data_IF_338412103537
#
_entry.id   IF_338412103537
#
_cell.length_a   1.000
_cell.length_b   1.000
_cell.length_c   1.000
_cell.angle_alpha   90.00
_cell.angle_beta   90.00
_cell.angle_gamma   90.00
#
_symmetry.space_group_name_H-M   'P 1'
#
loop_
_entity.id
_entity.type
_entity.pdbx_description
1 polymer ?
#
# COMPACT_ATOMS: atom_id res chain seq x y z
N UNK A 1 -3.33 16.10 3.26
CA UNK A 1 -3.47 14.74 3.22
C UNK A 1 -5.00 14.19 2.71
N UNK A 2 -4.62 12.94 1.60
CA UNK A 2 -6.02 12.51 0.62
C UNK A 2 -5.83 10.72 1.00
N UNK A 3 -6.91 10.95 1.52
CA UNK A 3 -7.27 8.93 2.26
C UNK A 3 -8.56 8.22 1.60
N UNK A 4 -8.72 7.12 1.23
CA UNK A 4 -9.56 6.80 0.74
C UNK A 4 -9.31 5.31 0.39
N UNK A 5 -10.43 4.14 0.58
CA UNK A 5 -10.36 2.58 -0.06
C UNK A 5 -9.70 2.16 -1.02
N UNK A 6 -9.51 1.01 -1.28
CA UNK A 6 -9.13 0.62 -2.75
C UNK A 6 -10.35 0.86 -3.36
N UNK A 7 -9.95 1.66 -5.15
CA UNK A 7 -10.64 2.03 -6.20
C UNK A 7 -11.10 2.94 -6.06
N UNK A 8 -10.93 3.95 -5.36
CA UNK A 8 -11.35 5.31 -5.00
C UNK A 8 -11.08 6.24 -5.60
N UNK A 9 -9.77 6.11 -6.54
CA UNK A 9 -9.50 6.95 -7.61
C UNK A 9 -8.34 7.81 -7.08
N UNK A 10 -7.04 7.40 -5.66
CA UNK A 10 -6.03 7.81 -5.47
C UNK A 10 -5.13 8.28 -6.23
N UNK A 11 -4.91 7.43 -7.00
CA UNK A 11 -3.71 7.21 -8.17
C UNK A 11 -3.91 8.24 -9.32
N UNK A 12 -5.24 8.43 -9.84
CA UNK A 12 -5.85 9.30 -10.90
C UNK A 12 -5.61 10.79 -10.03
N UNK A 13 -5.97 11.32 -9.21
CA UNK A 13 -5.45 12.48 -7.98
C UNK A 13 -3.93 12.83 -8.05
N UNK A 14 -3.76 11.85 -7.25
CA UNK A 14 -1.77 12.20 -7.95
C UNK A 14 -1.79 12.93 -9.05
N UNK A 15 -1.77 12.10 -10.72
CA UNK A 15 -1.33 12.19 -11.81
C UNK A 15 -1.92 13.97 -11.89
N UNK A 16 -3.01 13.62 -11.61
CA UNK A 16 -3.58 15.12 -11.61
C UNK A 16 -2.58 16.46 -10.73
N UNK A 17 -2.57 16.17 -9.47
CA UNK A 17 -1.82 17.21 -9.15
C UNK A 17 -0.11 17.33 -9.75
N UNK A 18 0.07 15.86 -10.81
CA UNK A 18 1.39 16.10 -11.07
C UNK A 18 1.17 17.07 -12.05
N UNK A 19 0.77 16.69 -12.74
CA UNK A 19 0.52 17.69 -14.10
C UNK A 19 -0.09 19.11 -13.81
N UNK A 20 -0.71 19.44 -12.53
CA UNK A 20 -1.20 20.63 -12.48
C UNK A 20 0.49 21.53 -12.11
N UNK A 21 1.12 20.54 -11.10
CA UNK A 21 2.28 21.74 -10.62
C UNK A 21 3.43 21.89 -11.81
N UNK A 22 3.43 20.74 -12.54
CA UNK A 22 4.31 20.73 -13.76
C UNK A 22 4.46 21.71 -14.63
N UNK A 23 2.97 22.12 -15.33
CA UNK A 23 2.31 23.19 -16.17
C UNK A 23 2.78 24.67 -15.88
N UNK A 24 3.05 24.44 -14.23
CA UNK A 24 3.39 26.08 -13.43
C UNK A 24 4.82 26.14 -13.73
N UNK A 25 5.79 24.90 -14.22
CA UNK A 25 6.94 25.01 -14.19
C UNK A 25 8.06 24.46 -12.32
N UNK A 26 6.93 23.60 -11.54
CA UNK A 26 7.09 23.33 -10.34
C UNK A 26 8.01 21.95 -10.22
N UNK A 27 8.76 21.43 -9.35
CA UNK A 27 9.50 20.55 -8.99
C UNK A 27 9.10 19.58 -8.43
N UNK A 28 8.12 18.16 -8.74
CA UNK A 28 7.53 17.35 -8.35
C UNK A 28 8.69 16.20 -7.86
N UNK A 29 8.65 15.57 -6.87
CA UNK A 29 9.30 14.37 -6.16
C UNK A 29 7.75 13.78 -5.66
N UNK A 30 8.12 12.42 -5.92
CA UNK A 30 7.27 11.38 -5.85
C UNK A 30 7.88 10.53 -4.97
N UNK A 31 7.57 9.58 -3.97
CA UNK A 31 8.18 8.82 -3.04
C UNK A 31 6.94 7.61 -2.33
N UNK A 32 7.69 6.64 -1.82
CA UNK A 32 7.08 5.39 -1.09
C UNK A 32 7.30 4.73 -0.25
N UNK A 33 6.79 4.07 0.72
CA UNK A 33 7.49 3.27 1.45
C UNK A 33 8.75 2.09 1.71
N UNK A 34 7.59 1.76 0.44
CA UNK A 34 8.34 0.47 -0.57
C UNK A 34 8.71 0.39 -2.07
N UNK A 35 9.91 -0.53 -2.32
CA UNK A 35 10.13 -0.64 -3.72
C UNK A 35 9.17 -0.77 -4.62
N UNK A 36 8.25 -1.96 -4.21
CA UNK A 36 7.01 -1.76 -5.13
C UNK A 36 5.97 -0.81 -4.89
N UNK A 37 5.70 0.14 -3.92
CA UNK A 37 4.86 0.70 -4.19
C UNK A 37 5.01 1.84 -4.97
N UNK A 38 6.67 1.97 -4.78
CA UNK A 38 7.62 3.21 -5.77
C UNK A 38 7.06 2.87 -7.02
N UNK A 39 7.86 1.59 -7.41
CA UNK A 39 7.58 1.08 -9.01
C UNK A 39 6.31 1.44 -9.16
N UNK A 40 5.18 0.79 -8.86
CA UNK A 40 3.67 0.62 -9.15
C UNK A 40 3.69 2.54 -9.72
N UNK A 41 3.55 3.42 -8.44
CA UNK A 41 3.72 4.71 -8.67
C UNK A 41 4.60 5.34 -9.85
N UNK A 42 5.62 5.21 -10.16
CA UNK A 42 6.28 5.72 -11.63
C UNK A 42 5.43 4.98 -12.97
N UNK A 43 5.42 3.22 -12.74
CA UNK A 43 4.31 2.74 -13.84
C UNK A 43 2.84 3.31 -14.30
N UNK A 44 2.50 3.89 -12.81
CA UNK A 44 0.73 4.62 -12.95
C UNK A 44 1.01 5.93 -13.55
N UNK A 45 2.44 6.74 -12.95
CA UNK A 45 2.13 8.44 -13.16
C UNK A 45 2.82 8.42 -14.51
N UNK A 46 4.23 7.71 -14.87
CA UNK A 46 4.80 7.46 -15.84
C UNK A 46 5.77 8.23 -15.68
N UNK A 47 6.60 9.05 -14.59
CA UNK A 47 7.27 9.97 -13.56
C UNK A 47 8.24 9.29 -12.20
N UNK A 48 9.37 9.25 -12.70
CA UNK A 48 10.00 8.32 -11.30
C UNK A 48 10.00 8.59 -10.06
N UNK A 49 9.63 7.19 -9.41
CA UNK A 49 9.00 7.64 -7.90
C UNK A 49 10.26 6.70 -6.76
N UNK A 50 10.67 7.15 -6.42
CA UNK A 50 12.09 6.45 -5.39
C UNK A 50 11.20 5.63 -3.84
N UNK A 51 12.12 5.30 -3.06
CA UNK A 51 11.28 5.02 -2.28
C UNK A 51 11.79 6.34 -0.92
N UNK A 52 11.20 6.59 0.05
CA UNK A 52 11.83 7.46 1.09
C UNK A 52 12.85 7.23 1.55
N UNK A 53 13.28 5.49 2.15
CA UNK A 53 14.79 5.24 2.36
C UNK A 53 15.86 5.79 1.48
N UNK A 54 15.45 5.45 0.31
CA UNK A 54 16.68 5.99 -1.00
C UNK A 54 16.50 7.73 -0.82
N UNK A 55 15.17 8.38 -1.07
CA UNK A 55 15.29 9.62 -1.20
C UNK A 55 15.94 10.17 0.19
N UNK A 56 15.49 9.47 1.30
CA UNK A 56 16.30 9.96 2.63
C UNK A 56 18.06 9.90 2.81
N UNK A 57 18.39 9.23 1.96
CA UNK A 57 19.74 8.26 1.67
C UNK A 57 19.97 7.82 3.08
N UNK A 58 18.47 6.88 3.56
CA UNK A 58 18.63 6.18 5.05
C UNK A 58 19.72 5.01 4.74
N UNK A 59 20.11 4.65 3.63
CA UNK A 59 20.43 3.03 3.05
C UNK A 59 22.14 2.76 3.74
N UNK A 60 22.41 3.86 3.92
CA UNK A 60 23.96 4.54 4.30
C UNK A 60 24.53 4.42 5.80
N UNK A 61 23.11 4.08 6.50
CA UNK A 61 22.94 3.20 7.96
C UNK A 61 22.87 1.76 8.27
N UNK A 62 22.93 1.57 9.45
CA UNK A 62 22.63 -0.10 9.49
C UNK A 62 21.17 0.42 10.55
N UNK A 63 20.59 -0.37 10.38
CA UNK A 63 19.03 -0.74 11.00
C UNK A 63 19.21 -0.36 12.55
N UNK A 64 19.94 -0.78 13.41
CA UNK A 64 20.30 -0.05 14.81
C UNK A 64 20.59 1.41 14.88
N UNK A 65 21.83 1.82 14.54
CA UNK A 65 22.15 2.86 14.34
C UNK A 65 20.25 3.78 13.68
N UNK A 66 19.96 3.33 12.39
CA UNK A 66 18.42 4.33 12.10
C UNK A 66 17.50 4.86 13.58
N UNK A 67 17.46 3.43 14.15
CA UNK A 67 16.55 4.08 15.47
C UNK A 67 16.92 4.84 16.94
N UNK A 68 18.33 4.21 16.92
CA UNK A 68 19.17 4.79 17.55
C UNK A 68 19.55 6.34 17.76
N UNK A 69 19.96 6.92 16.49
CA UNK A 69 20.28 8.67 16.38
C UNK A 69 19.81 8.97 15.57
N UNK A 70 18.33 9.53 16.03
CA UNK A 70 17.11 10.51 15.71
C UNK A 70 17.65 11.61 15.78
N UNK A 71 18.04 12.10 17.11
CA UNK A 71 18.52 13.45 17.49
C UNK A 71 19.35 14.08 16.02
N UNK A 72 20.62 13.04 16.03
CA UNK A 72 21.64 13.55 15.19
C UNK A 72 21.46 13.48 13.52
N UNK A 73 20.52 13.39 13.32
CA UNK A 73 20.45 13.21 11.44
C UNK A 73 20.14 14.55 10.73
N UNK A 74 21.23 15.01 10.33
CA UNK A 74 21.38 16.03 9.78
C UNK A 74 21.17 15.58 7.91
N UNK A 75 20.00 14.99 7.69
CA UNK A 75 19.42 14.89 6.63
C UNK A 75 20.15 15.84 5.38
N UNK A 76 20.16 14.93 4.20
CA UNK A 76 20.59 16.15 2.65
C UNK A 76 18.72 17.16 2.33
N UNK A 77 19.15 18.11 2.15
CA UNK A 77 17.65 18.86 2.31
C UNK A 77 16.99 18.56 1.00
N UNK A 78 16.15 18.11 0.64
CA UNK A 78 15.10 18.10 -0.73
C UNK A 78 14.74 18.95 -1.61
N UNK A 79 15.04 19.50 -2.61
CA UNK A 79 15.25 20.16 -3.52
C UNK A 79 13.96 19.74 -4.09
N UNK A 80 12.66 20.63 -3.76
CA UNK A 80 11.42 20.64 -4.40
C UNK A 80 10.23 21.30 -4.17
N UNK A 81 9.81 22.18 -4.91
CA UNK A 81 8.40 22.40 -4.60
C UNK A 81 7.23 21.55 -4.06
N UNK A 82 7.12 20.46 -4.29
CA UNK A 82 6.16 19.30 -4.02
C UNK A 82 6.75 18.20 -3.56
N UNK A 83 6.46 17.81 -2.59
CA UNK A 83 6.49 15.98 -2.51
C UNK A 83 5.21 15.03 -2.40
N UNK A 84 5.10 14.49 -2.93
CA UNK A 84 4.16 13.42 -3.41
C UNK A 84 4.61 12.16 -2.80
N UNK A 85 3.82 11.93 -0.83
CA UNK A 85 4.31 10.53 -0.82
C UNK A 85 3.18 9.40 -0.24
N UNK A 86 3.01 8.45 -1.57
CA UNK A 86 1.80 7.38 -1.50
C UNK A 86 2.26 6.24 -0.79
N UNK A 87 1.35 5.29 -0.35
CA UNK A 87 0.56 4.11 0.86
C UNK A 87 1.84 4.58 2.31
N UNK A 88 0.94 5.91 2.71
CA UNK A 88 0.99 6.26 4.21
C UNK A 88 0.90 5.41 5.25
N UNK A 89 0.33 4.54 4.99
CA UNK A 89 -0.38 3.65 6.18
C UNK A 89 0.87 2.99 6.58
N UNK A 90 1.99 2.72 5.92
CA UNK A 90 3.42 1.82 5.89
C UNK A 90 4.56 2.64 6.44
N UNK A 91 3.91 3.99 6.67
CA UNK A 91 5.38 5.24 7.48
C UNK A 91 4.68 5.05 8.63
N UNK A 92 6.04 4.77 8.95
CA UNK A 92 6.19 4.70 10.90
C UNK A 92 6.64 6.01 10.99
N UNK A 93 6.40 6.39 12.40
CA UNK A 93 7.27 7.44 13.07
C UNK A 93 8.21 8.27 12.76
N UNK A 94 8.83 7.26 12.85
CA UNK A 94 10.79 7.44 12.47
C UNK A 94 10.80 7.97 11.33
N UNK A 95 10.57 6.89 10.02
CA UNK A 95 10.69 8.07 9.02
C UNK A 95 9.97 8.78 8.68
N UNK A 96 8.88 9.19 8.88
CA UNK A 96 8.23 10.71 9.28
C UNK A 96 9.07 11.23 9.76
N UNK A 97 9.44 11.25 10.84
CA UNK A 97 10.69 12.22 11.48
C UNK A 97 11.71 13.08 10.76
N UNK A 98 12.55 11.65 10.08
CA UNK A 98 13.28 12.21 9.08
C UNK A 98 12.95 12.42 7.89
N UNK A 99 11.59 12.26 7.13
CA UNK A 99 11.18 13.13 5.91
C UNK A 99 11.00 14.37 6.19
N UNK A 100 10.50 15.12 7.32
CA UNK A 100 10.47 16.43 7.42
C UNK A 100 11.27 16.67 7.99
N UNK A 101 12.01 16.69 8.23
CA UNK A 101 14.08 17.03 8.80
C UNK A 101 14.33 17.22 7.68
N UNK A 102 14.30 17.54 6.53
CA UNK A 102 14.77 17.31 5.12
C UNK A 102 13.95 18.06 4.25
N UNK A 103 12.76 18.51 4.27
CA UNK A 103 12.44 18.90 4.09
C UNK A 103 12.48 20.95 3.72
N UNK A 104 12.69 21.49 3.28
CA UNK A 104 13.05 23.07 3.21
C UNK A 104 11.35 23.46 3.58
N UNK A 105 11.69 24.82 4.02
CA UNK A 105 10.10 25.55 4.56
C UNK A 105 9.73 26.15 3.23
N UNK A 106 8.35 26.03 2.91
CA UNK A 106 7.74 26.45 2.11
C UNK A 106 7.38 25.24 1.00
N UNK A 107 8.56 23.85 0.99
CA UNK A 107 7.89 22.84 -0.02
C UNK A 107 6.68 22.08 0.94
N UNK A 108 5.53 21.85 -0.90
CA UNK A 108 4.25 21.52 0.11
C UNK A 108 4.54 19.97 0.11
N UNK A 109 3.94 19.68 0.92
CA UNK A 109 3.46 18.14 1.03
C UNK A 109 2.31 17.45 0.88
N UNK A 110 2.45 16.68 -0.21
CA UNK A 110 0.82 15.46 0.03
C UNK A 110 1.27 13.88 0.02
N UNK A 111 0.40 13.74 1.61
CA UNK A 111 0.47 12.48 1.83
C UNK A 111 -0.89 11.64 1.75
N UNK A 112 -0.78 10.74 0.94
CA UNK A 112 -2.23 9.84 0.01
C UNK A 112 -1.45 8.39 0.78
N UNK A 113 -2.77 8.00 1.55
CA UNK A 113 -2.71 6.66 1.78
C UNK A 113 -4.12 5.87 1.95
N UNK A 114 -4.51 4.98 3.13
CA UNK A 114 -5.64 4.32 2.91
C UNK A 114 -5.27 4.22 4.91
N UNK A 115 -6.74 5.12 5.73
CA UNK A 115 -6.10 5.22 6.54
C UNK A 115 -6.72 3.65 7.23
N UNK A 116 -7.57 3.00 6.52
CA UNK A 116 -8.17 1.55 7.35
C UNK A 116 -7.34 0.29 6.95
N UNK A 117 -6.38 0.65 6.43
CA UNK A 117 -4.97 -0.34 5.76
C UNK A 117 -4.51 -0.99 7.69
N UNK A 118 -3.75 -1.68 7.12
CA UNK A 118 -2.59 -2.51 8.33
C UNK A 118 -1.67 -0.81 9.03
N UNK A 119 -1.27 -0.28 9.93
CA UNK A 119 -0.25 0.64 9.94
C UNK A 119 1.07 0.07 9.66
N UNK A 120 1.76 0.79 10.00
CA UNK A 120 3.26 0.32 9.63
C UNK A 120 3.95 -0.61 10.95
N UNK A 121 4.81 -1.12 10.35
CA UNK A 121 5.40 -2.28 11.45
C UNK A 121 6.23 -1.61 12.45
N UNK A 122 7.44 -0.34 12.42
CA UNK A 122 7.55 0.50 12.79
C UNK A 122 6.50 0.78 13.77
N UNK A 123 6.98 1.92 14.67
CA UNK A 123 6.15 2.73 15.96
C UNK A 123 5.29 3.77 15.02
N UNK A 124 3.77 4.27 15.75
CA UNK A 124 3.10 5.35 15.74
C UNK A 124 1.79 4.75 14.61
N UNK A 125 1.42 5.12 14.39
CA UNK A 125 0.14 5.24 13.38
C UNK A 125 -0.37 6.40 12.46
N UNK A 126 0.70 6.63 11.83
CA UNK A 126 1.38 8.72 11.33
C UNK A 126 0.48 8.77 10.28
N UNK A 127 -0.19 8.46 9.93
CA UNK A 127 -1.46 8.46 8.70
C UNK A 127 -2.93 8.71 9.48
N UNK A 128 -2.86 7.89 10.37
CA UNK A 128 -4.18 8.13 11.42
C UNK A 128 -3.91 9.05 12.48
N UNK A 129 -2.84 9.34 12.94
CA UNK A 129 -2.89 10.34 13.79
C UNK A 129 -2.75 11.56 13.47
N UNK A 130 -2.38 11.64 12.36
CA UNK A 130 -2.48 13.18 11.62
C UNK A 130 -3.63 13.42 11.19
N UNK A 131 -4.59 12.59 10.83
CA UNK A 131 -5.87 12.88 10.29
C UNK A 131 -6.94 12.85 11.50
N UNK A 132 -6.62 12.07 12.80
CA UNK A 132 -7.57 12.47 13.82
C UNK A 132 -6.64 13.81 14.62
N UNK A 133 -5.75 14.34 14.02
CA UNK A 133 -5.84 15.54 14.80
C UNK A 133 -6.43 16.76 14.23
N UNK A 134 -6.93 16.61 13.01
CA UNK A 134 -8.05 17.31 12.36
C UNK A 134 -7.01 18.75 12.03
N UNK A 135 -5.57 18.83 12.36
CA UNK A 135 -4.96 20.12 12.13
C UNK A 135 -4.26 20.45 10.65
N UNK A 136 -4.66 19.38 10.15
CA UNK A 136 -4.19 19.14 8.57
C UNK A 136 -5.31 18.83 7.42
N UNK A 137 -5.55 19.83 6.57
CA UNK A 137 -6.57 19.51 5.62
C UNK A 137 -6.58 18.25 5.19
N UNK A 138 -7.85 17.51 5.24
CA UNK A 138 -7.63 16.00 4.91
C UNK A 138 -8.81 15.93 3.42
N UNK A 139 -9.06 15.14 2.69
CA UNK A 139 -9.19 14.78 1.71
C UNK A 139 -10.23 13.15 1.59
N UNK A 140 -11.53 12.71 2.68
CA UNK A 140 -11.70 11.86 2.33
C UNK A 140 -12.34 11.47 0.86
N UNK A 141 -11.88 10.22 -0.02
CA UNK A 141 -12.36 9.65 -0.74
C UNK A 141 -12.89 8.55 -0.59
N UNK A 142 -14.52 8.62 -0.65
CA UNK A 142 -15.53 7.81 -0.38
C UNK A 142 -16.36 7.12 -1.42
N UNK A 143 -16.40 7.74 -2.76
CA UNK A 143 -16.80 7.55 -3.88
C UNK A 143 -16.26 6.26 -4.63
N UNK A 144 -16.61 4.91 -4.95
CA UNK A 144 -16.02 3.52 -5.75
C UNK A 144 -16.10 4.32 -6.89
N UNK A 145 -15.50 3.76 -7.77
CA UNK A 145 -15.28 3.54 -9.24
C UNK A 145 -16.56 2.71 -9.68
N UNK A 146 -17.02 2.83 -10.79
CA UNK A 146 -18.14 1.96 -11.23
C UNK A 146 -17.15 0.75 -11.32
N UNK A 147 -16.44 0.52 -12.06
CA UNK A 147 -15.30 -0.09 -12.69
C UNK A 147 -14.88 -1.50 -11.11
N UNK A 148 -14.47 -0.70 -10.10
CA UNK A 148 -13.78 -1.29 -9.12
C UNK A 148 -15.37 -1.83 -8.31
N UNK A 149 -16.50 -0.83 -7.69
CA UNK A 149 -17.58 -1.68 -7.67
C UNK A 149 -18.32 -2.79 -8.37
N UNK A 150 -17.74 -2.74 -9.07
CA UNK A 150 -18.03 -4.64 -9.84
C UNK A 150 -17.37 -5.74 -9.45
N UNK A 151 -15.93 -5.18 -8.40
CA UNK A 151 -14.55 -6.08 -7.80
C UNK A 151 -15.86 -6.68 -6.47
N UNK A 152 -15.69 -7.77 -6.45
CA UNK A 152 -16.33 -8.26 -4.52
C UNK A 152 -14.86 -8.53 -4.07
N UNK A 153 -13.71 -8.31 -4.57
CA UNK A 153 -12.38 -7.96 -3.69
C UNK A 153 -12.71 -6.37 -3.18
N UNK A 154 -13.19 -5.67 -3.74
CA UNK A 154 -12.79 -4.45 -3.61
C UNK A 154 -14.35 -4.25 -2.33
N UNK A 155 -15.26 -4.61 -2.56
CA UNK A 155 -16.49 -4.54 -2.28
C UNK A 155 -16.15 -5.58 -0.29
N UNK A 156 -16.06 -6.43 -0.62
CA UNK A 156 -15.45 -7.34 0.64
C UNK A 156 -14.49 -6.95 1.74
N UNK A 157 -13.76 -5.86 0.93
CA UNK A 157 -13.02 -4.55 1.78
C UNK A 157 -13.36 -3.79 2.31
N UNK A 158 -14.29 -3.15 1.54
CA UNK A 158 -15.15 -2.10 2.11
C UNK A 158 -16.36 -2.94 3.63
N UNK A 159 -16.91 -4.17 2.92
CA UNK A 159 -17.32 -4.57 4.39
C UNK A 159 -16.67 -4.56 5.45
N UNK A 160 -15.38 -5.67 5.10
CA UNK A 160 -14.26 -5.89 6.35
C UNK A 160 -13.81 -4.54 7.39
N UNK A 161 -13.93 -3.63 6.50
CA UNK A 161 -13.68 -1.80 7.01
C UNK A 161 -14.65 -1.64 7.83
N UNK A 162 -16.37 -1.63 7.37
CA UNK A 162 -17.69 -1.41 8.25
C UNK A 162 -17.87 -2.49 9.24
N UNK A 163 -17.31 -3.68 9.18
CA UNK A 163 -17.30 -4.36 10.47
C UNK A 163 -18.78 -5.66 9.90
N UNK A 164 -18.97 -5.76 8.61
CA UNK A 164 -19.48 -6.16 7.70
C UNK A 164 -19.30 -7.67 7.32
N UNK A 165 -20.69 -8.51 7.53
CA UNK A 165 -20.10 -10.37 7.05
C UNK A 165 -19.68 -10.11 6.04
N UNK A 166 -18.53 -10.45 4.99
CA UNK A 166 -18.73 -10.78 3.43
C UNK A 166 -18.58 -11.85 2.87
N UNK A 167 -19.05 -12.78 4.11
CA UNK A 167 -18.81 -14.74 3.28
C UNK A 167 -20.56 -14.92 3.44
N UNK A 168 -21.91 -13.58 3.67
CA UNK A 168 -22.98 -13.80 3.24
C UNK A 168 -22.97 -13.36 1.53
N UNK A 169 -23.55 -14.32 1.03
CA UNK A 169 -24.12 -13.95 0.20
C UNK A 169 -24.88 -12.83 -0.43
N UNK A 170 -24.53 -12.40 -1.49
CA UNK A 170 -25.67 -10.85 -1.97
C UNK A 170 -26.36 -11.65 -3.25
N UNK A 171 -27.61 -11.53 -2.57
CA UNK A 171 -28.79 -12.18 -3.37
C UNK A 171 -28.72 -11.33 -4.89
N UNK A 172 -27.53 -9.92 -4.74
CA UNK A 172 -28.14 -8.86 -6.05
C UNK A 172 -26.88 -8.91 -6.67
N UNK A 173 -27.06 -9.30 -8.19
CA UNK A 173 -26.20 -8.62 -9.68
C UNK A 173 -25.88 -9.62 -9.82
N UNK A 174 -26.40 -10.16 -11.26
CA UNK A 174 -25.72 -11.11 -12.65
C UNK A 174 -24.33 -10.13 -12.99
N UNK A 175 -23.89 -9.18 -12.53
CA UNK A 175 -23.17 -8.44 -13.82
C UNK A 175 -21.70 -8.34 -12.35
N UNK A 176 -21.79 -8.73 -11.20
CA UNK A 176 -20.24 -8.80 -10.70
C UNK A 176 -19.66 -9.54 -11.07
N UNK A 177 -18.35 -9.55 -11.19
CA UNK A 177 -16.90 -10.31 -10.78
C UNK A 177 -16.85 -11.20 -9.95
N UNK A 178 -16.71 -12.62 -10.21
CA UNK A 178 -15.85 -13.72 -9.51
C UNK A 178 -15.13 -13.95 -9.62
N UNK A 179 -14.31 -12.59 -8.92
CA UNK A 179 -12.95 -12.35 -8.46
C UNK A 179 -12.55 -12.88 -6.83
N UNK A 180 -13.36 -13.29 -6.16
CA UNK A 180 -12.72 -13.30 -4.63
C UNK A 180 -13.48 -14.66 -3.84
N UNK A 181 -12.75 -15.67 -3.83
CA UNK A 181 -13.30 -16.98 -3.44
C UNK A 181 -12.95 -17.04 -2.09
N UNK A 182 -14.22 -17.59 -1.15
CA UNK A 182 -13.48 -18.21 0.05
C UNK A 182 -13.52 -19.68 0.39
N UNK A 183 -12.09 -20.36 0.66
CA UNK A 183 -12.33 -21.96 0.96
C UNK A 183 -12.14 -21.93 2.47
N UNK A 184 -13.16 -22.59 3.38
CA UNK A 184 -13.16 -23.57 4.36
C UNK A 184 -12.44 -24.20 4.82
N UNK A 185 -11.46 -23.94 5.20
CA UNK A 185 -10.52 -25.62 5.60
C UNK A 185 -10.09 -25.04 7.44
N UNK A 186 -10.18 -26.23 8.33
CA UNK A 186 -9.66 -26.26 9.45
C UNK A 186 -8.25 -27.21 9.71
N UNK A 187 -7.77 -27.97 8.84
CA UNK A 187 -6.56 -28.72 9.05
C UNK A 187 -5.73 -27.96 8.09
N UNK A 188 -4.46 -28.09 8.89
CA UNK A 188 -3.43 -27.14 8.48
C UNK A 188 -2.80 -28.23 7.43
N UNK A 189 -2.43 -28.96 7.09
CA UNK A 189 -2.14 -30.20 5.88
C UNK A 189 -2.90 -29.77 4.93
N UNK A 190 -4.58 -30.42 5.40
CA UNK A 190 -5.07 -30.02 4.02
C UNK A 190 -5.07 -28.35 3.68
N UNK A 191 -5.00 -27.50 4.20
CA UNK A 191 -4.87 -25.92 3.72
C UNK A 191 -3.19 -26.35 2.59
N UNK A 192 -2.79 -26.43 3.36
CA UNK A 192 -0.72 -26.40 2.57
C UNK A 192 -1.23 -27.14 1.64
N UNK A 193 -1.66 -28.25 1.39
CA UNK A 193 -2.16 -29.22 0.13
C UNK A 193 -2.71 -28.53 -0.95
N UNK A 194 -4.07 -27.61 -0.77
CA UNK A 194 -5.06 -27.21 -1.27
C UNK A 194 -4.15 -25.47 -2.25
N UNK A 195 -2.97 -24.99 -1.13
CA UNK A 195 -2.70 -23.73 -1.59
C UNK A 195 -1.50 -24.51 -2.70
N UNK A 196 -0.86 -25.13 -2.63
CA UNK A 196 0.32 -25.96 -3.55
C UNK A 196 -0.99 -26.63 -4.76
N UNK A 197 -2.09 -27.45 -4.80
CA UNK A 197 -3.18 -27.79 -5.89
C UNK A 197 -3.37 -26.31 -6.67
N UNK A 198 -3.65 -25.23 -6.08
CA UNK A 198 -4.19 -24.36 -6.62
C UNK A 198 -3.05 -23.41 -7.25
N UNK A 199 -1.54 -23.09 -6.83
CA UNK A 199 -0.55 -22.79 -7.54
C UNK A 199 -0.63 -23.30 -8.46
N UNK A 200 0.19 -24.68 -8.54
CA UNK A 200 0.77 -25.45 -9.37
C UNK A 200 0.02 -26.49 -10.61
N UNK A 201 -1.24 -25.92 -10.40
CA UNK A 201 -2.04 -26.45 -11.48
C UNK A 201 -4.11 -26.22 -11.91
N UNK A 202 -3.61 -25.76 -10.49
CA UNK A 202 -5.65 -25.25 -10.44
C UNK A 202 -5.72 -24.14 -11.06
N UNK A 203 -4.76 -22.76 -10.60
CA UNK A 203 -5.11 -21.67 -11.22
C UNK A 203 -4.52 -21.64 -12.61
N UNK A 204 -3.84 -22.18 -12.84
CA UNK A 204 -3.70 -22.16 -14.30
C UNK A 204 -4.34 -22.65 -15.74
N UNK A 205 -5.58 -23.74 -15.35
CA UNK A 205 -6.27 -24.38 -15.95
C UNK A 205 -7.25 -23.08 -15.89
N UNK A 206 -8.02 -22.47 -14.67
CA UNK A 206 -9.16 -21.82 -14.42
C UNK A 206 -8.62 -20.15 -15.33
N UNK A 207 -7.85 -19.93 -14.91
CA UNK A 207 -7.78 -18.14 -15.94
C UNK A 207 -5.81 -18.09 -16.40
N UNK A 208 -5.27 -19.61 -17.03
CA UNK A 208 -3.85 -18.97 -17.55
C UNK A 208 -3.56 -18.46 -16.59
N UNK A 209 -2.90 -18.36 -15.20
CA UNK A 209 -2.27 -18.09 -14.67
C UNK A 209 -0.90 -18.03 -14.46
N UNK A 210 -0.02 -17.81 -14.62
CA UNK A 210 1.53 -18.50 -14.48
C UNK A 210 1.97 -17.94 -13.07
N UNK A 211 2.89 -19.49 -12.68
CA UNK A 211 2.48 -19.55 -11.15
C UNK A 211 3.99 -18.26 -10.83
N UNK A 212 5.01 -17.81 -11.73
CA UNK A 212 6.06 -17.15 -11.25
C UNK A 212 5.51 -15.52 -11.34
N UNK A 213 4.77 -15.10 -12.60
CA UNK A 213 4.59 -14.24 -12.88
C UNK A 213 3.17 -13.74 -12.52
N UNK A 214 2.20 -14.39 -12.14
CA UNK A 214 0.74 -13.90 -11.97
C UNK A 214 0.56 -14.29 -10.28
N UNK A 215 1.03 -14.91 -9.91
CA UNK A 215 0.21 -15.96 -8.31
C UNK A 215 0.88 -15.42 -7.45
N UNK A 216 0.64 -14.91 -6.17
CA UNK A 216 1.29 -14.57 -5.30
C UNK A 216 0.86 -15.01 -3.79
N UNK A 217 0.70 -15.87 -2.86
CA UNK A 217 0.79 -16.35 -1.82
C UNK A 217 1.07 -15.61 -0.47
N UNK A 218 0.52 -15.11 -0.13
CA UNK A 218 0.20 -14.42 1.53
C UNK A 218 0.03 -15.23 2.59
N UNK A 219 0.77 -15.10 3.62
CA UNK A 219 0.60 -15.65 4.85
C UNK A 219 1.13 -14.84 6.39
N UNK A 220 0.47 -14.70 7.26
CA UNK A 220 0.58 -14.28 8.50
C UNK A 220 1.88 -14.52 9.41
N UNK A 221 2.63 -15.63 9.49
CA UNK A 221 3.31 -15.88 10.07
C UNK A 221 4.50 -16.56 9.12
N UNK A 222 6.12 -16.51 9.94
CA UNK A 222 7.31 -16.88 9.35
C UNK A 222 7.65 -18.06 9.59
N UNK A 223 6.76 -18.89 10.44
CA UNK A 223 6.98 -19.94 11.01
C UNK A 223 5.56 -21.25 10.76
N UNK A 224 5.79 -22.37 11.36
CA UNK A 224 5.15 -23.20 11.21
C UNK A 224 4.50 -23.73 10.01
N UNK A 225 3.59 -25.09 9.54
CA UNK A 225 3.18 -25.66 8.49
C UNK A 225 2.73 -24.44 7.49
N UNK A 226 2.08 -23.57 7.68
CA UNK A 226 1.58 -22.98 6.74
C UNK A 226 2.36 -21.07 7.00
N UNK A 227 3.74 -20.98 7.44
CA UNK A 227 4.61 -19.88 7.20
C UNK A 227 4.96 -20.18 6.42
N UNK A 228 5.79 -18.99 5.41
CA UNK A 228 6.50 -18.23 4.88
C UNK A 228 7.72 -19.86 4.30
N UNK A 229 8.21 -20.24 5.44
CA UNK A 229 9.28 -20.85 5.32
C UNK A 229 8.96 -22.07 4.84
N UNK A 230 8.05 -23.22 5.32
CA UNK A 230 7.35 -24.07 4.83
C UNK A 230 6.76 -23.73 3.32
N UNK A 231 5.54 -23.03 3.28
CA UNK A 231 5.36 -22.49 1.78
C UNK A 231 6.13 -22.87 0.72
N UNK A 232 7.47 -21.90 1.09
CA UNK A 232 8.53 -22.36 -0.13
C UNK A 232 9.21 -23.42 -0.21
N UNK A 233 9.11 -24.40 0.54
CA UNK A 233 9.61 -25.22 0.17
C UNK A 233 8.83 -26.52 -0.69
N UNK A 234 7.04 -26.39 0.07
CA UNK A 234 6.34 -26.95 -1.08
C UNK A 234 5.78 -26.14 -2.16
N UNK A 235 6.36 -25.27 -2.80
CA UNK A 235 6.08 -24.54 -3.81
C UNK A 235 7.28 -24.25 -4.69
#
# INVERSE_FOLDING_TARGET
IITGGPGTGKTTIIKNIIEIYEEHGKKVILAAPTGRAAKRMTETTNKEASTLHRLLEIGKFDEESFYKNTSDYEGAPIDADIIIVDEMSMVDMFLMNYLLKCIYKGTKLVLVGDVDQLASVGPGSVLKDLINSEQIPTIHLEKIFRQAAKSKIILNAHKVNNGENFLKKDESSEEMKEDFFYIKENNQEQMLAQIVSLCTGRLEKYGNYDFFKNIQVLTPTKKGTLGTRELNKAL
#
